data_IF_637968490832
#
_entry.id   IF_637968490832
#
_cell.length_a   1.000
_cell.length_b   1.000
_cell.length_c   1.000
_cell.angle_alpha   90.00
_cell.angle_beta   90.00
_cell.angle_gamma   90.00
#
_symmetry.space_group_name_H-M   'P 1'
#
loop_
_entity.id
_entity.type
_entity.pdbx_description
1 polymer ?
#
# COMPACT_ATOMS: atom_id res chain seq x y z
N UNK A 1 -8.32 -1.00 17.61
CA UNK A 1 -7.73 -1.06 16.93
C UNK A 1 -7.83 -2.70 16.28
N UNK A 2 -7.92 -2.07 14.87
CA UNK A 2 -9.05 -3.17 14.07
C UNK A 2 -7.73 -3.49 12.58
N UNK A 3 -7.74 -4.98 11.84
CA UNK A 3 -6.80 -5.04 10.68
C UNK A 3 -7.58 -6.09 10.16
N UNK A 4 -7.38 -5.19 8.79
CA UNK A 4 -8.54 -5.55 7.48
C UNK A 4 -7.47 -5.95 6.55
N UNK A 5 -7.89 -7.11 5.98
CA UNK A 5 -7.18 -7.45 4.61
C UNK A 5 -7.30 -6.12 3.41
N UNK A 6 -6.40 -6.10 2.58
CA UNK A 6 -6.85 -5.16 1.56
C UNK A 6 -7.52 -5.74 0.54
N UNK A 7 -8.63 -5.47 0.19
CA UNK A 7 -9.22 -6.13 -0.99
C UNK A 7 -9.48 -5.40 -2.06
N UNK A 8 -9.80 -4.02 -1.75
CA UNK A 8 -10.19 -3.50 -2.68
C UNK A 8 -9.17 -2.66 -3.40
N UNK A 9 -9.67 -1.84 -4.73
CA UNK A 9 -8.60 -0.67 -4.89
C UNK A 9 -8.99 0.82 -4.29
N UNK A 10 -9.93 0.75 -3.80
CA UNK A 10 -9.76 1.97 -2.15
C UNK A 10 -8.89 1.72 -1.35
N UNK A 11 -9.30 -0.17 -0.83
CA UNK A 11 -8.08 0.22 0.64
C UNK A 11 -6.42 -0.27 -0.03
N UNK A 12 -6.13 -0.57 -1.04
CA UNK A 12 -4.74 -0.43 -2.22
C UNK A 12 -4.12 0.58 -1.93
N UNK A 13 -5.34 2.15 -2.42
CA UNK A 13 -4.92 3.30 -2.66
C UNK A 13 -4.11 3.63 -0.83
N UNK A 14 -5.18 3.59 0.06
CA UNK A 14 -4.36 3.55 1.14
C UNK A 14 -3.20 2.96 1.62
N UNK A 15 -3.16 1.75 1.39
CA UNK A 15 -2.35 1.16 1.59
C UNK A 15 -0.63 1.84 0.96
N UNK A 16 -1.13 2.09 -0.22
CA UNK A 16 0.02 2.61 -0.82
C UNK A 16 0.37 3.93 -0.74
N UNK A 17 -0.19 4.64 -0.02
CA UNK A 17 -0.47 5.99 0.10
C UNK A 17 0.00 6.29 1.62
N UNK A 18 -0.38 5.24 2.85
CA UNK A 18 0.64 5.37 4.01
C UNK A 18 1.49 5.95 4.40
N UNK A 19 3.04 6.00 3.81
CA UNK A 19 4.47 6.18 3.14
C UNK A 19 4.43 7.80 3.44
N UNK A 20 2.81 8.05 2.55
CA UNK A 20 3.06 9.91 2.30
C UNK A 20 2.42 10.50 3.27
N UNK A 21 1.95 9.79 3.97
CA UNK A 21 1.36 10.70 5.52
C UNK A 21 2.11 10.25 6.66
N UNK A 22 3.06 9.45 6.43
CA UNK A 22 3.86 8.89 8.06
C UNK A 22 5.61 9.73 7.82
N UNK A 23 5.33 9.76 6.49
CA UNK A 23 6.81 10.79 6.23
C UNK A 23 6.83 12.15 5.74
N UNK A 24 5.53 12.63 5.44
CA UNK A 24 5.05 13.77 5.49
C UNK A 24 5.88 15.11 5.70
N UNK A 25 6.52 15.41 6.69
CA UNK A 25 7.28 15.75 7.73
C UNK A 25 8.88 15.43 7.89
N UNK A 26 9.41 14.43 6.88
CA UNK A 26 10.67 13.94 7.10
C UNK A 26 11.62 14.68 5.76
N UNK A 27 12.52 15.76 6.21
CA UNK A 27 13.43 16.33 5.13
C UNK A 27 14.08 15.81 4.10
N UNK A 28 13.96 14.07 4.38
CA UNK A 28 14.89 13.62 3.51
C UNK A 28 14.57 12.19 2.71
N UNK A 29 12.94 12.55 2.89
CA UNK A 29 12.00 11.04 2.11
C UNK A 29 11.69 11.82 0.88
N UNK A 30 12.21 10.73 0.21
CA UNK A 30 11.91 10.57 -1.40
C UNK A 30 10.80 9.32 -1.77
N UNK A 31 9.48 10.10 -1.99
CA UNK A 31 8.37 9.97 -2.34
C UNK A 31 8.46 8.97 -3.56
N UNK A 32 8.20 7.46 -3.45
CA UNK A 32 8.19 6.88 -5.01
C UNK A 32 6.73 7.51 -5.72
N UNK A 33 7.13 6.85 -7.11
CA UNK A 33 5.76 7.49 -7.87
C UNK A 33 5.14 6.16 -7.46
N UNK A 34 3.59 6.59 -7.67
CA UNK A 34 2.22 6.11 -7.07
C UNK A 34 1.76 5.02 -8.31
N UNK A 35 2.26 5.54 -9.55
CA UNK A 35 1.81 4.31 -10.61
C UNK A 35 2.57 3.24 -10.65
N UNK A 36 4.07 3.11 -10.05
CA UNK A 36 4.96 2.16 -9.47
C UNK A 36 4.71 1.34 -8.60
N UNK A 37 4.02 1.90 -7.55
CA UNK A 37 3.47 1.20 -6.13
C UNK A 37 2.19 0.14 -6.78
N UNK A 38 1.22 0.92 -7.72
CA UNK A 38 0.54 0.31 -8.00
C UNK A 38 0.87 -0.97 -8.96
N UNK A 39 1.82 -0.65 -9.56
CA UNK A 39 2.18 -1.72 -10.30
C UNK A 39 2.78 -2.96 -9.95
N UNK A 40 3.61 -3.10 -8.71
CA UNK A 40 3.82 -3.40 -7.44
C UNK A 40 2.72 -4.46 -7.01
N UNK A 41 1.71 -4.22 -6.91
CA UNK A 41 0.33 -5.03 -6.38
C UNK A 41 -0.32 -5.19 -7.54
N UNK A 42 0.05 -5.67 -8.52
CA UNK A 42 -0.78 -5.73 -9.75
C UNK A 42 -0.23 -6.93 -10.33
N UNK A 43 -1.21 -8.17 -10.17
CA UNK A 43 -0.55 -9.73 -10.04
C UNK A 43 -0.71 -9.67 -12.01
N UNK A 44 -0.91 -8.88 -12.63
CA UNK A 44 -1.44 -9.00 -14.03
C UNK A 44 0.54 -8.32 -14.94
N UNK A 45 0.66 -7.56 -14.12
CA UNK A 45 2.14 -7.30 -14.39
C UNK A 45 3.18 -7.39 -13.76
N UNK A 46 3.47 -7.48 -12.14
CA UNK A 46 4.17 -8.03 -11.58
C UNK A 46 4.66 -9.41 -11.53
N UNK A 47 5.75 -9.89 -12.15
CA UNK A 47 6.03 -11.66 -12.47
C UNK A 47 6.25 -12.36 -11.04
N UNK A 48 6.83 -11.31 -10.13
CA UNK A 48 6.51 -12.21 -8.48
C UNK A 48 4.96 -12.80 -8.29
N UNK A 49 3.97 -12.21 -8.59
CA UNK A 49 2.43 -13.36 -8.64
C UNK A 49 2.91 -14.36 -9.45
N UNK A 50 3.54 -14.65 -10.18
CA UNK A 50 3.31 -15.39 -11.10
C UNK A 50 4.11 -17.55 -10.05
N UNK A 51 4.65 -16.99 -9.26
CA UNK A 51 5.52 -17.71 -8.23
C UNK A 51 4.72 -17.61 -6.86
N UNK A 52 4.28 -16.87 -6.57
CA UNK A 52 3.62 -16.16 -4.85
C UNK A 52 2.26 -15.35 -4.83
N UNK A 53 1.73 -15.78 -4.04
CA UNK A 53 0.42 -15.19 -3.60
C UNK A 53 1.15 -13.90 -2.35
N UNK A 54 0.16 -12.66 -2.57
CA UNK A 54 0.39 -11.59 -1.68
C UNK A 54 -1.12 -10.79 -1.20
N UNK A 55 -0.53 -10.48 0.24
CA UNK A 55 -1.87 -10.26 1.10
C UNK A 55 -1.49 -8.94 1.80
N UNK A 56 -1.27 -7.76 1.12
CA UNK A 56 -1.60 -7.07 1.68
C UNK A 56 -2.59 -6.66 3.41
N UNK A 57 -2.10 -5.75 4.64
CA UNK A 57 -2.91 -5.56 5.78
C UNK A 57 -2.85 -4.12 5.79
N UNK A 58 -4.35 -3.78 6.64
CA UNK A 58 -4.25 -1.83 6.94
C UNK A 58 -4.65 -2.04 8.71
N UNK A 59 -3.99 -1.67 9.46
CA UNK A 59 -4.21 -1.52 10.52
C UNK A 59 -5.49 -0.20 10.73
N UNK A 60 -6.21 -0.36 11.59
CA UNK A 60 -7.15 0.74 11.67
C UNK A 60 -6.66 1.51 13.60
N UNK A 61 -6.47 2.43 13.63
CA UNK A 61 -6.72 3.60 14.94
C UNK A 61 -7.67 4.55 15.00
N UNK A 62 -8.67 4.46 15.67
CA UNK A 62 -9.45 5.33 15.75
C UNK A 62 -10.09 6.09 14.11
N UNK A 63 -10.34 4.56 13.80
CA UNK A 63 -10.89 4.63 12.13
C UNK A 63 -9.94 5.35 11.04
N UNK A 64 -8.33 5.38 11.37
CA UNK A 64 -7.45 6.12 11.16
C UNK A 64 -6.22 4.54 10.25
N UNK A 65 -6.04 4.72 9.26
CA UNK A 65 -4.88 4.02 8.81
C UNK A 65 -3.71 4.18 9.07
#
# INVERSE_FOLDING_TARGET
>A
MKIVPVKTKKDLKKFIKLPFQLYKDDPNWVAPLIIDQKHMFNSQKNPYYQHSEVQPFLAFRNNKV
#
